data_IF_799950750916
#
_entry.id   IF_799950750916
#
_cell.length_a   1.000
_cell.length_b   1.000
_cell.length_c   1.000
_cell.angle_alpha   90.00
_cell.angle_beta   90.00
_cell.angle_gamma   90.00
#
_symmetry.space_group_name_H-M   'P 1'
#
loop_
_entity.id
_entity.type
_entity.pdbx_description
1 polymer ?
#
# COMPACT_ATOMS: atom_id res chain seq x y z
N UNK A 1 17.38 -9.20 -30.59
CA UNK A 1 18.70 -8.38 -29.72
C UNK A 1 18.11 -8.67 -28.23
N UNK A 2 19.13 -9.16 -27.87
CA UNK A 2 19.26 -9.50 -26.44
C UNK A 2 19.70 -8.18 -25.80
N UNK A 3 18.77 -7.76 -24.60
CA UNK A 3 18.86 -6.78 -23.27
C UNK A 3 19.87 -6.96 -23.18
N UNK A 4 20.87 -5.84 -23.08
CA UNK A 4 22.47 -5.30 -22.88
C UNK A 4 22.19 -5.65 -20.95
N UNK A 5 21.56 -5.68 -20.76
CA UNK A 5 21.39 -5.74 -19.01
C UNK A 5 20.24 -5.96 -18.69
N UNK A 6 20.04 -6.83 -17.67
CA UNK A 6 18.80 -7.41 -16.55
C UNK A 6 18.59 -6.43 -15.82
N UNK A 7 18.86 -5.04 -15.69
CA UNK A 7 18.48 -4.44 -14.63
C UNK A 7 18.20 -3.02 -15.24
N UNK A 8 18.10 -2.59 -16.74
CA UNK A 8 18.06 -1.59 -17.47
C UNK A 8 16.34 -0.97 -17.31
N UNK A 9 15.55 -1.53 -16.78
CA UNK A 9 13.88 -1.27 -15.95
C UNK A 9 13.78 -0.90 -14.44
N UNK A 10 15.50 -1.04 -13.84
CA UNK A 10 15.78 -0.73 -12.70
C UNK A 10 16.00 1.03 -12.52
N UNK A 11 16.32 1.42 -13.40
CA UNK A 11 16.80 3.12 -13.59
C UNK A 11 15.53 3.93 -13.48
N UNK A 12 14.50 3.92 -13.98
CA UNK A 12 13.35 4.03 -14.46
C UNK A 12 11.90 4.38 -13.71
N UNK A 13 11.86 5.81 -12.74
CA UNK A 13 10.56 5.77 -12.28
C UNK A 13 9.63 5.79 -12.98
N UNK A 14 8.50 4.58 -12.58
CA UNK A 14 7.23 5.14 -13.67
C UNK A 14 6.44 5.84 -12.66
N UNK A 15 5.07 6.19 -13.38
CA UNK A 15 4.10 6.63 -12.35
C UNK A 15 3.57 5.39 -11.80
N UNK A 16 3.13 5.71 -10.35
CA UNK A 16 2.27 5.02 -9.55
C UNK A 16 1.38 4.24 -10.09
N UNK A 17 1.05 3.20 -9.80
CA UNK A 17 0.08 2.07 -10.60
C UNK A 17 -1.13 1.96 -9.82
N UNK A 18 -0.90 2.41 -8.40
CA UNK A 18 -1.75 2.96 -7.40
C UNK A 18 -2.03 3.77 -6.83
N UNK A 19 -3.36 4.15 -6.43
CA UNK A 19 -3.23 5.07 -5.64
C UNK A 19 -3.77 5.47 -4.09
N UNK A 20 -4.64 4.36 -4.09
CA UNK A 20 -4.65 3.93 -2.68
C UNK A 20 -4.66 2.73 -2.17
N UNK A 21 -4.68 2.66 -0.86
CA UNK A 21 -4.58 1.31 -0.49
C UNK A 21 -4.74 0.05 -0.85
N UNK A 22 -6.75 0.43 -1.04
CA UNK A 22 -7.36 -1.23 -1.62
C UNK A 22 -6.53 -1.63 -3.15
N UNK A 23 -5.99 -0.51 -3.57
CA UNK A 23 -5.44 -0.74 -5.27
C UNK A 23 -4.40 -1.33 -5.23
N UNK A 24 -3.13 -0.97 -4.20
CA UNK A 24 -1.86 -1.45 -3.88
C UNK A 24 -2.02 -2.54 -3.47
N UNK A 25 -3.26 -3.25 -2.74
CA UNK A 25 -3.87 -4.85 -2.16
C UNK A 25 -4.03 -5.40 -3.33
N UNK A 26 -4.47 -4.77 -4.25
CA UNK A 26 -5.40 -5.63 -5.67
C UNK A 26 -4.30 -5.93 -6.56
N UNK A 27 -3.29 -4.37 -6.70
CA UNK A 27 -2.06 -4.68 -7.41
C UNK A 27 -1.22 -6.10 -6.91
N UNK A 28 -0.55 -6.02 -5.50
CA UNK A 28 -0.42 -7.41 -4.82
C UNK A 28 -1.22 -8.32 -5.69
N UNK A 29 -1.93 -8.61 -5.24
CA UNK A 29 -2.53 -9.76 -5.74
C UNK A 29 -2.40 -10.11 -7.43
N UNK A 30 -2.33 -9.34 -7.91
CA UNK A 30 -2.07 -9.27 -9.98
C UNK A 30 -0.94 -10.32 -10.18
N UNK A 31 0.20 -9.03 -8.83
CA UNK A 31 1.80 -9.75 -9.03
C UNK A 31 1.59 -11.31 -8.62
N UNK A 32 1.08 -11.63 -7.25
CA UNK A 32 1.03 -13.41 -7.33
C UNK A 32 0.38 -13.88 -7.81
N UNK A 33 -0.77 -13.89 -8.86
CA UNK A 33 -1.64 -14.42 -9.33
C UNK A 33 -0.09 -14.32 -10.78
N UNK A 34 0.29 -13.37 -11.13
CA UNK A 34 1.54 -14.01 -12.06
C UNK A 34 2.69 -14.49 -11.94
N UNK A 35 3.21 -14.12 -10.26
CA UNK A 35 4.18 -15.03 -10.83
C UNK A 35 3.72 -16.63 -10.07
N UNK A 36 2.55 -17.05 -9.86
CA UNK A 36 1.97 -18.12 -9.49
C UNK A 36 1.71 -18.95 -11.24
N UNK A 37 1.32 -18.36 -12.21
CA UNK A 37 1.46 -18.73 -13.74
C UNK A 37 2.69 -19.36 -14.49
N UNK A 38 3.98 -18.13 -13.68
CA UNK A 38 5.24 -18.52 -14.06
C UNK A 38 5.88 -19.63 -13.65
N UNK A 39 5.47 -19.77 -12.47
CA UNK A 39 6.14 -21.25 -11.89
C UNK A 39 5.26 -22.46 -11.97
N UNK A 40 4.15 -22.13 -12.24
CA UNK A 40 2.96 -23.92 -12.76
C UNK A 40 3.88 -24.11 -13.75
N UNK A 41 4.39 -23.73 -14.66
CA UNK A 41 4.86 -24.42 -16.10
C UNK A 41 6.27 -25.31 -15.38
N UNK A 42 6.53 -25.11 -14.44
CA UNK A 42 7.95 -25.96 -14.18
C UNK A 42 7.40 -27.03 -13.09
N UNK A 43 5.80 -27.36 -12.49
CA UNK A 43 5.75 -27.77 -11.33
C UNK A 43 6.36 -27.18 -10.28
N UNK A 44 5.68 -27.32 -8.80
CA UNK A 44 5.34 -27.80 -7.62
C UNK A 44 4.24 -26.82 -6.91
N UNK A 45 3.24 -27.52 -6.33
CA UNK A 45 2.57 -27.03 -4.76
C UNK A 45 2.43 -25.67 -4.78
N UNK A 46 2.11 -24.64 -5.44
CA UNK A 46 1.58 -23.17 -5.14
C UNK A 46 0.34 -23.53 -4.66
N UNK A 47 -0.05 -22.08 -3.63
CA UNK A 47 -0.85 -22.13 -3.03
C UNK A 47 -2.16 -21.84 -4.09
N UNK A 48 -3.49 -22.30 -4.20
CA UNK A 48 -4.25 -22.14 -5.18
C UNK A 48 -4.92 -20.57 -4.80
N UNK A 49 -4.70 -19.95 -3.40
CA UNK A 49 -5.13 -18.97 -3.28
C UNK A 49 -3.43 -17.88 -3.09
N UNK A 50 -3.78 -16.91 -4.50
CA UNK A 50 -2.60 -15.73 -4.20
C UNK A 50 -2.80 -15.35 -3.03
N UNK A 51 -3.61 -14.55 -2.01
CA UNK A 51 -2.98 -14.63 -0.69
C UNK A 51 -2.35 -15.69 0.48
N UNK A 52 -1.92 -16.38 -0.11
CA UNK A 52 -1.28 -17.68 0.71
C UNK A 52 0.21 -17.41 -0.12
N UNK A 53 0.36 -16.91 -1.26
CA UNK A 53 1.33 -17.09 -1.87
C UNK A 53 2.64 -16.13 -1.10
N UNK A 54 3.57 -16.24 -0.70
CA UNK A 54 4.66 -15.84 0.04
C UNK A 54 5.49 -14.64 -0.76
N UNK A 55 5.57 -13.42 -0.67
CA UNK A 55 5.97 -12.70 -1.20
C UNK A 55 7.26 -13.04 -1.40
N UNK A 56 7.75 -12.55 -3.01
CA UNK A 56 9.26 -12.88 -3.14
C UNK A 56 9.77 -12.12 -3.93
N UNK A 57 11.46 -11.66 -3.35
CA UNK A 57 11.75 -10.13 -3.84
C UNK A 57 11.40 -9.71 -4.80
N UNK A 58 11.65 -10.02 -6.17
CA UNK A 58 10.90 -10.03 -7.46
C UNK A 58 9.69 -8.99 -7.26
N UNK A 59 8.80 -10.14 -6.41
CA UNK A 59 6.91 -9.14 -6.70
C UNK A 59 7.61 -8.15 -5.45
N UNK A 60 8.00 -8.05 -4.40
CA UNK A 60 8.21 -6.97 -3.91
C UNK A 60 9.21 -5.79 -3.73
N UNK A 61 9.96 -5.80 -5.42
CA UNK A 61 10.54 -4.94 -5.78
C UNK A 61 9.48 -4.32 -6.47
N UNK A 62 8.69 -4.65 -7.01
CA UNK A 62 7.49 -4.59 -8.42
C UNK A 62 7.19 -3.63 -7.73
N UNK A 63 6.29 -4.30 -6.18
CA UNK A 63 5.22 -3.70 -5.58
C UNK A 63 6.05 -2.14 -4.92
N UNK A 64 6.82 -2.46 -4.47
CA UNK A 64 7.53 -1.07 -3.89
C UNK A 64 7.50 -0.21 -4.95
N UNK A 65 8.47 -0.38 -5.92
CA UNK A 65 8.28 0.94 -7.48
C UNK A 65 6.79 1.38 -7.65
N UNK A 66 6.03 0.56 -8.08
CA UNK A 66 4.64 1.27 -8.05
C UNK A 66 4.08 1.91 -7.49
N UNK A 67 4.68 1.80 -5.93
CA UNK A 67 3.92 3.13 -5.03
C UNK A 67 3.76 4.39 -5.10
N UNK A 68 3.05 5.08 -4.90
CA UNK A 68 2.88 6.43 -4.35
C UNK A 68 4.14 7.11 -3.34
N UNK A 69 4.82 7.41 -3.80
CA UNK A 69 5.83 8.60 -2.46
C UNK A 69 5.23 8.77 -1.03
N UNK A 70 3.79 8.59 -0.66
CA UNK A 70 3.60 9.09 0.45
C UNK A 70 3.08 7.50 1.25
N UNK A 71 3.71 6.56 0.36
CA UNK A 71 3.36 5.44 1.14
C UNK A 71 5.08 4.77 1.17
N UNK A 72 5.96 5.62 0.87
CA UNK A 72 7.15 4.58 0.81
C UNK A 72 7.58 4.90 2.45
N UNK A 73 7.34 5.86 3.28
CA UNK A 73 7.21 5.20 4.91
C UNK A 73 7.19 3.65 5.48
N UNK A 74 5.82 3.74 4.76
CA UNK A 74 5.07 2.17 5.56
C UNK A 74 5.93 1.53 4.80
N UNK A 75 6.24 1.06 3.62
CA UNK A 75 7.03 0.32 2.76
C UNK A 75 8.99 -0.16 3.25
N UNK A 76 9.07 1.04 3.95
CA UNK A 76 10.15 1.15 4.57
C UNK A 76 10.22 0.35 6.26
N UNK A 77 9.36 0.57 6.50
CA UNK A 77 8.90 -0.09 7.57
C UNK A 77 8.13 -1.63 7.55
N UNK A 78 7.51 -2.20 6.57
CA UNK A 78 7.46 -3.47 5.98
C UNK A 78 8.66 -4.66 6.57
N UNK A 79 8.45 -5.22 7.42
CA UNK A 79 9.52 -5.82 7.71
C UNK A 79 9.98 -7.19 7.05
N UNK A 80 10.90 -7.26 6.52
CA UNK A 80 10.80 -8.90 5.42
C UNK A 80 11.81 -9.90 6.87
N UNK A 81 10.63 -10.78 7.49
CA UNK A 81 11.22 -11.45 8.84
C UNK A 81 11.81 -13.09 7.86
N UNK A 82 12.77 -13.06 8.06
CA UNK A 82 14.04 -14.33 8.01
C UNK A 82 14.09 -14.35 6.18
N UNK A 83 14.29 -15.96 6.42
CA UNK A 83 14.54 -16.20 4.75
C UNK A 83 13.38 -16.38 3.99
N UNK A 84 12.40 -16.67 4.39
CA UNK A 84 10.99 -16.43 3.54
C UNK A 84 10.72 -15.36 3.42
N UNK A 85 9.80 -14.12 3.00
CA UNK A 85 9.10 -13.32 2.92
C UNK A 85 7.41 -13.38 3.29
N UNK A 86 6.93 -12.22 3.83
CA UNK A 86 5.79 -12.52 4.11
C UNK A 86 4.74 -12.71 3.01
N UNK A 87 3.32 -13.34 3.40
CA UNK A 87 2.87 -13.94 2.78
C UNK A 87 1.79 -12.43 2.15
N UNK A 88 1.43 -12.85 1.07
CA UNK A 88 0.48 -11.81 0.86
C UNK A 88 -1.03 -10.95 1.25
N UNK A 89 -1.27 -11.86 2.03
CA UNK A 89 -2.64 -11.39 3.38
C UNK A 89 -1.75 -10.76 4.24
N UNK A 90 -0.31 -10.91 4.92
CA UNK A 90 0.45 -10.45 5.85
C UNK A 90 0.35 -8.75 5.47
N UNK A 91 1.11 -8.51 4.13
CA UNK A 91 1.58 -8.00 3.72
C UNK A 91 0.28 -6.80 3.42
N UNK A 92 -1.08 -7.28 2.92
CA UNK A 92 -2.11 -6.44 2.85
C UNK A 92 -2.92 -6.20 4.19
N UNK A 93 -2.75 -6.92 5.29
CA UNK A 93 -3.22 -6.48 6.63
C UNK A 93 -1.87 -5.35 7.04
N UNK A 94 -0.71 -5.61 6.84
CA UNK A 94 0.12 -4.79 6.85
C UNK A 94 -0.69 -3.12 6.61
N UNK A 95 -1.32 -2.85 5.54
CA UNK A 95 -1.21 -2.06 4.16
C UNK A 95 -2.78 -1.24 4.88
N UNK A 96 -3.64 -1.78 5.03
CA UNK A 96 -4.98 -2.30 5.58
C UNK A 96 -4.79 -1.34 7.42
N UNK A 97 -3.53 -1.77 8.27
CA UNK A 97 -3.47 -1.77 9.58
C UNK A 97 -2.46 -0.17 9.38
N UNK A 98 -2.01 0.46 8.25
CA UNK A 98 -1.04 1.71 8.60
C UNK A 98 -2.39 2.84 7.93
N UNK A 99 -3.05 2.34 7.21
CA UNK A 99 -4.24 3.36 6.74
C UNK A 99 -5.06 4.09 7.75
N UNK A 100 -5.53 1.90 8.66
CA UNK A 100 -6.20 2.59 10.16
C UNK A 100 -5.75 3.81 10.99
N UNK A 101 -4.43 3.07 10.96
CA UNK A 101 -3.90 4.05 11.96
C UNK A 101 -3.27 5.94 11.37
N UNK A 102 -3.40 5.71 10.15
CA UNK A 102 -3.13 7.58 9.57
C UNK A 102 -4.56 8.17 9.95
N UNK A 103 -6.02 7.27 9.16
CA UNK A 103 -6.79 8.09 9.29
C UNK A 103 -7.85 8.18 10.37
N UNK A 104 -7.33 7.56 11.57
CA UNK A 104 -8.61 7.76 12.80
C UNK A 104 -7.54 9.02 13.75
N UNK A 105 -6.72 9.31 13.50
CA UNK A 105 -6.11 10.81 14.29
C UNK A 105 -6.42 11.58 13.75
N UNK A 106 -6.31 11.54 12.22
CA UNK A 106 -6.67 13.08 11.33
C UNK A 106 -8.41 12.62 11.22
N UNK A 107 -9.32 12.01 11.78
CA UNK A 107 -10.60 12.18 11.76
C UNK A 107 -10.98 12.85 13.17
N UNK A 108 -10.29 12.54 13.81
CA UNK A 108 -10.63 12.89 15.11
C UNK A 108 -10.07 14.52 15.14
N UNK A 109 -8.90 14.78 14.48
CA UNK A 109 -8.30 15.86 14.39
C UNK A 109 -9.31 17.32 13.61
N UNK A 110 -10.30 16.31 12.31
CA UNK A 110 -11.24 17.45 11.43
C UNK A 110 -12.06 17.82 12.17
N UNK A 111 -12.91 16.57 12.94
CA UNK A 111 -14.35 16.63 14.00
C UNK A 111 -14.22 17.30 14.79
N UNK A 112 -12.58 17.77 15.64
CA UNK A 112 -12.33 18.45 16.73
C UNK A 112 -12.62 20.12 16.05
N UNK A 113 -11.61 20.18 14.41
CA UNK A 113 -11.75 21.66 14.56
C UNK A 113 -13.13 21.76 14.13
N UNK A 114 -14.01 21.33 13.58
CA UNK A 114 -15.34 21.31 12.81
C UNK A 114 -16.21 21.61 13.87
N UNK A 115 -16.37 21.01 15.14
CA UNK A 115 -16.80 21.30 16.05
C UNK A 115 -16.46 23.44 16.38
N UNK A 116 -15.09 23.18 16.56
CA UNK A 116 -14.41 24.58 16.78
C UNK A 116 -15.42 26.05 15.92
N UNK A 117 -15.13 25.21 14.55
CA UNK A 117 -16.17 26.06 13.55
C UNK A 117 -17.25 26.42 13.88
N UNK A 118 -17.81 25.59 13.87
CA UNK A 118 -19.28 25.85 13.97
C UNK A 118 -19.42 26.17 15.75
N UNK A 119 -19.20 26.49 16.66
CA UNK A 119 -19.12 27.57 17.49
C UNK A 119 -18.26 28.70 17.81
N UNK A 120 -17.72 29.10 16.68
CA UNK A 120 -17.78 30.24 16.39
C UNK A 120 -18.07 30.71 15.49
N UNK A 121 -18.97 30.41 14.79
CA UNK A 121 -20.27 30.69 13.96
C UNK A 121 -21.01 30.87 14.79
N UNK A 122 -21.50 30.22 15.80
CA UNK A 122 -22.88 30.25 16.43
C UNK A 122 -22.17 31.99 17.49
N UNK A 123 -21.12 32.08 18.24
CA UNK A 123 -20.68 32.99 18.81
C UNK A 123 -20.67 34.64 17.73
N UNK A 124 -20.29 34.15 16.86
CA UNK A 124 -20.32 35.40 16.05
C UNK A 124 -22.01 35.97 15.56
N UNK A 125 -22.76 35.04 15.30
CA UNK A 125 -24.24 35.20 15.16
C UNK A 125 -24.71 35.85 16.42
N UNK A 126 -24.47 35.60 17.62
CA UNK A 126 -25.25 36.06 19.18
C UNK A 126 -23.98 37.52 19.33
N UNK A 127 -24.42 38.24 18.10
CA UNK A 127 -23.48 40.11 18.28
C UNK A 127 -25.21 40.60 19.09
N UNK A 128 -24.96 40.82 20.51
CA UNK A 128 -25.76 41.54 21.15
C UNK A 128 -25.98 43.05 20.64
N UNK A 129 -27.77 42.88 20.26
CA UNK A 129 -28.13 44.57 20.01
C UNK A 129 -28.07 44.89 20.82
N UNK A 130 -27.09 45.80 20.88
CA UNK A 130 -27.00 47.16 21.77
C UNK A 130 -27.86 48.31 21.31
#
# INVERSE_FOLDING_TARGET
MRERYPFSEDVVCHPSKWTTMERGIQYLRELAEQEMIYYDLDNVQLPTDPNEVQCTRSMWQKFVRSAPSIYANLLAVMEWKGEEGPTVDEVAAQLQQYEENLSSPLDSAVEKLSRKVQQLEENMSYSPHI
#
